data_IF_346898807185
#
_entry.id   IF_346898807185
#
_cell.length_a   1.000
_cell.length_b   1.000
_cell.length_c   1.000
_cell.angle_alpha   90.00
_cell.angle_beta   90.00
_cell.angle_gamma   90.00
#
_symmetry.space_group_name_H-M   'P 1'
#
loop_
_entity.id
_entity.type
_entity.pdbx_description
1 polymer ?
#
# COMPACT_ATOMS: atom_id res chain seq x y z
N UNK A 1 19.20 71.68 10.73
CA UNK A 1 19.72 69.90 9.95
C UNK A 1 18.59 69.15 10.93
N UNK A 2 17.33 69.11 9.74
CA UNK A 2 16.03 68.85 11.02
C UNK A 2 16.02 67.15 11.14
N UNK A 3 15.76 66.96 12.36
CA UNK A 3 15.50 65.61 12.90
C UNK A 3 14.39 64.97 12.00
N UNK A 4 13.37 65.35 11.35
CA UNK A 4 12.16 64.73 10.77
C UNK A 4 13.07 64.22 8.93
N UNK A 5 13.79 64.59 8.90
CA UNK A 5 14.64 64.08 7.67
C UNK A 5 15.54 62.89 7.93
N UNK A 6 15.81 62.41 8.79
CA UNK A 6 17.06 61.24 9.46
C UNK A 6 15.67 60.49 9.36
N UNK A 7 14.57 60.45 10.15
CA UNK A 7 13.63 59.16 10.25
C UNK A 7 12.98 58.70 9.00
N UNK A 8 12.70 59.81 8.19
CA UNK A 8 12.43 59.10 6.66
C UNK A 8 13.40 58.31 5.95
N UNK A 9 14.70 58.36 6.19
CA UNK A 9 15.41 57.70 5.34
C UNK A 9 16.16 56.49 6.15
N UNK A 10 15.79 56.42 7.77
CA UNK A 10 16.06 55.13 8.49
C UNK A 10 14.44 54.19 8.22
N UNK A 11 13.98 54.58 8.00
CA UNK A 11 12.58 53.58 7.75
C UNK A 11 12.49 52.71 6.14
N UNK A 12 13.32 53.92 5.41
CA UNK A 12 13.16 53.48 3.76
C UNK A 12 13.96 52.32 4.34
N UNK A 13 15.43 52.40 4.84
CA UNK A 13 16.52 51.27 4.57
C UNK A 13 15.92 49.97 5.61
N UNK A 14 15.09 50.05 6.54
CA UNK A 14 14.25 49.03 6.82
C UNK A 14 13.40 47.97 5.94
N UNK A 15 12.72 49.39 4.93
CA UNK A 15 11.77 48.19 4.34
C UNK A 15 12.68 48.03 3.13
N UNK A 16 13.84 48.33 2.67
CA UNK A 16 14.60 47.76 1.58
C UNK A 16 15.50 46.46 1.94
N UNK A 17 15.48 45.89 3.76
CA UNK A 17 15.88 45.04 4.21
C UNK A 17 15.27 43.98 4.44
N UNK A 18 14.31 43.93 4.79
CA UNK A 18 12.70 42.81 4.75
C UNK A 18 13.06 42.56 3.55
N UNK A 19 12.69 42.85 2.64
CA UNK A 19 12.44 42.26 1.22
C UNK A 19 13.39 41.57 0.41
N UNK A 20 14.14 41.02 1.48
CA UNK A 20 15.61 40.02 1.33
C UNK A 20 15.21 38.68 1.82
N UNK A 21 14.15 38.15 2.15
CA UNK A 21 13.80 36.84 2.51
C UNK A 21 12.55 35.85 1.76
N UNK A 22 12.53 36.87 0.87
CA UNK A 22 11.91 35.51 0.03
C UNK A 22 13.06 34.62 -0.71
N UNK A 23 13.62 33.57 0.00
CA UNK A 23 14.23 32.50 -0.41
C UNK A 23 13.01 31.95 -1.24
N UNK A 24 13.22 31.68 -2.85
CA UNK A 24 12.34 30.40 -3.33
C UNK A 24 12.52 29.50 -2.69
N UNK A 25 11.25 29.29 -1.93
CA UNK A 25 11.28 27.62 -1.58
C UNK A 25 11.66 27.25 -3.07
N UNK A 26 13.14 26.37 -3.05
CA UNK A 26 13.13 25.13 -4.05
C UNK A 26 12.49 24.13 -3.51
N UNK A 27 11.57 23.86 -4.26
CA UNK A 27 10.55 22.78 -4.12
C UNK A 27 11.70 21.79 -4.62
N UNK A 28 11.71 21.08 -3.98
CA UNK A 28 13.32 19.98 -4.15
C UNK A 28 11.99 19.17 -4.84
N UNK A 29 12.01 19.13 -6.31
CA UNK A 29 11.23 18.14 -7.24
C UNK A 29 12.40 16.65 -6.63
N UNK A 30 12.14 15.70 -5.58
CA UNK A 30 12.02 14.98 -5.25
C UNK A 30 11.96 14.42 -6.55
N UNK A 31 13.15 13.23 -7.23
CA UNK A 31 12.94 12.27 -8.14
C UNK A 31 12.28 11.41 -7.65
N UNK A 32 10.96 11.69 -7.99
CA UNK A 32 9.93 10.36 -6.99
C UNK A 32 9.89 9.38 -7.63
N UNK A 33 10.28 8.13 -8.05
CA UNK A 33 9.84 7.23 -8.42
C UNK A 33 8.89 6.41 -7.97
N UNK A 34 8.11 5.53 -8.69
CA UNK A 34 6.94 4.63 -8.43
C UNK A 34 7.64 3.21 -7.48
N UNK A 35 6.85 3.20 -6.41
CA UNK A 35 7.23 2.23 -5.05
C UNK A 35 5.96 2.44 -4.20
N UNK A 36 5.97 1.21 -3.54
CA UNK A 36 5.03 1.20 -2.40
C UNK A 36 5.60 1.41 -1.59
N UNK A 37 5.32 2.63 -0.45
CA UNK A 37 5.98 3.45 0.30
C UNK A 37 6.09 2.70 1.62
N UNK A 38 4.73 1.96 2.26
CA UNK A 38 4.49 1.25 3.20
C UNK A 38 3.01 0.13 2.40
N UNK A 39 3.82 -1.40 2.72
CA UNK A 39 2.52 -2.34 2.91
C UNK A 39 2.52 -2.57 4.11
N UNK A 40 0.81 -3.01 4.61
CA UNK A 40 0.80 -3.24 6.16
C UNK A 40 -0.64 -4.73 5.74
N UNK A 41 -0.17 -5.61 6.23
CA UNK A 41 -0.42 -6.30 6.16
C UNK A 41 -1.66 -7.15 7.62
N UNK A 42 -2.83 -7.10 8.03
CA UNK A 42 -3.63 -7.59 8.81
C UNK A 42 -3.95 -9.22 8.52
N UNK A 43 -3.93 -10.00 9.54
CA UNK A 43 -4.29 -11.14 9.22
C UNK A 43 -5.08 -12.24 10.10
N UNK A 44 -6.49 -11.87 10.38
CA UNK A 44 -7.09 -12.45 11.42
C UNK A 44 -7.59 -13.66 11.16
N UNK A 45 -7.23 -14.90 12.09
CA UNK A 45 -7.34 -16.43 11.65
C UNK A 45 -9.05 -16.38 12.41
N UNK A 46 -9.36 -17.25 11.94
CA UNK A 46 -11.03 -17.59 12.16
C UNK A 46 -10.68 -19.06 13.05
N UNK A 47 -11.73 -19.42 13.79
CA UNK A 47 -12.27 -20.14 14.24
C UNK A 47 -12.10 -21.59 13.33
N UNK A 48 -12.94 -21.36 12.35
CA UNK A 48 -13.21 -22.18 11.28
C UNK A 48 -12.12 -22.44 10.08
N UNK A 49 -10.85 -21.95 10.86
CA UNK A 49 -9.62 -21.96 9.70
C UNK A 49 -9.32 -20.98 8.49
N UNK A 50 -10.67 -20.16 8.32
CA UNK A 50 -10.71 -18.88 7.59
C UNK A 50 -9.55 -17.18 7.80
N UNK A 51 -9.24 -17.35 7.12
CA UNK A 51 -8.60 -15.87 6.95
C UNK A 51 -9.38 -14.43 6.96
N UNK A 52 -9.58 -13.85 7.62
CA UNK A 52 -10.20 -12.25 6.91
C UNK A 52 -8.90 -11.18 6.83
N UNK A 53 -8.47 -10.76 5.77
CA UNK A 53 -7.05 -9.92 5.86
C UNK A 53 -7.54 -8.69 5.18
N UNK A 54 -6.81 -7.96 5.52
CA UNK A 54 -6.98 -6.14 5.26
C UNK A 54 -5.55 -5.93 5.45
N UNK A 55 -5.18 -5.69 4.08
CA UNK A 55 -4.12 -4.99 3.12
C UNK A 55 -4.25 -3.95 2.95
N UNK A 56 -3.12 -2.81 3.36
CA UNK A 56 -3.38 -0.94 3.44
C UNK A 56 -1.82 -0.88 2.69
N UNK A 57 -1.87 -0.74 1.37
CA UNK A 57 -0.49 -0.13 0.41
C UNK A 57 -0.80 1.07 0.06
N UNK A 58 0.36 1.79 0.13
CA UNK A 58 0.63 3.03 0.35
C UNK A 58 1.34 3.53 -1.30
N UNK A 59 1.39 3.78 -1.93
CA UNK A 59 2.24 3.83 -2.97
C UNK A 59 2.42 5.55 -3.28
N UNK A 60 3.82 5.98 -4.13
CA UNK A 60 3.46 7.09 -4.76
C UNK A 60 3.34 6.68 -6.33
N UNK A 61 2.88 7.33 -6.98
CA UNK A 61 2.39 7.61 -8.74
C UNK A 61 3.07 8.73 -8.89
N UNK A 62 3.95 7.85 -10.26
CA UNK A 62 4.60 9.29 -10.97
C UNK A 62 3.59 9.23 -12.64
N UNK A 63 2.56 8.39 -12.63
CA UNK A 63 1.97 7.75 -13.63
C UNK A 63 2.70 7.63 -14.95
N UNK A 64 3.85 6.50 -14.84
CA UNK A 64 4.55 5.97 -15.26
C UNK A 64 3.74 4.39 -15.68
N UNK A 65 4.13 3.39 -14.85
CA UNK A 65 3.77 2.26 -14.33
C UNK A 65 2.47 2.06 -13.77
N UNK A 66 1.92 2.98 -12.86
CA UNK A 66 0.98 3.08 -12.41
C UNK A 66 -0.28 4.55 -12.65
N UNK A 67 -0.53 3.86 -13.71
CA UNK A 67 -1.52 5.01 -15.13
C UNK A 67 -2.81 4.76 -14.37
N UNK A 68 -3.25 3.68 -13.91
CA UNK A 68 -4.61 3.92 -13.72
C UNK A 68 -5.42 3.17 -12.56
N UNK A 69 -3.66 3.06 -11.86
CA UNK A 69 -4.05 2.25 -10.54
C UNK A 69 -3.06 1.24 -10.09
N UNK A 70 -3.13 0.21 -9.42
CA UNK A 70 -2.74 -0.23 -8.66
C UNK A 70 -2.53 -2.07 -9.03
N UNK A 71 -2.23 -3.20 -8.75
CA UNK A 71 -2.66 -4.81 -9.23
C UNK A 71 -1.80 -5.49 -7.75
N UNK A 72 -2.64 -6.35 -7.44
CA UNK A 72 -2.50 -7.26 -6.48
C UNK A 72 -2.50 -8.82 -7.07
N UNK A 73 -1.17 -9.61 -7.10
CA UNK A 73 -1.54 -10.84 -7.46
C UNK A 73 -1.70 -11.50 -6.65
N UNK A 74 -2.53 -12.68 -7.08
CA UNK A 74 -2.82 -13.97 -5.92
C UNK A 74 -2.93 -15.52 -6.23
N UNK A 75 -1.49 -15.42 -5.60
CA UNK A 75 -1.05 -17.36 -6.21
C UNK A 75 -1.98 -17.83 -5.56
N UNK A 76 -2.71 -19.21 -6.36
CA UNK A 76 -3.53 -19.84 -6.50
C UNK A 76 -2.51 -21.09 -6.04
N UNK A 77 -1.36 -21.25 -5.84
CA UNK A 77 -0.50 -22.42 -5.21
C UNK A 77 0.76 -21.50 -4.48
N UNK A 78 0.54 -21.97 -3.10
CA UNK A 78 1.56 -22.28 -2.38
C UNK A 78 2.09 -23.27 -2.31
N UNK A 79 3.61 -24.13 -2.00
CA UNK A 79 3.61 -25.29 -1.89
C UNK A 79 2.73 -26.27 -1.69
N UNK A 80 2.37 -26.45 -3.15
CA UNK A 80 1.40 -27.07 -3.72
C UNK A 80 -0.43 -27.38 -2.50
N UNK A 81 -0.41 -26.42 -1.90
CA UNK A 81 -1.84 -26.42 -1.67
C UNK A 81 -2.70 -25.35 -2.78
N UNK A 82 -3.60 -25.86 -3.92
CA UNK A 82 -4.44 -25.29 -4.82
C UNK A 82 -5.65 -24.56 -4.20
N UNK A 83 -5.54 -23.32 -4.25
CA UNK A 83 -6.56 -22.38 -4.06
C UNK A 83 -7.74 -22.42 -5.07
N UNK A 84 -8.74 -22.42 -5.42
CA UNK A 84 -9.86 -22.19 -6.69
C UNK A 84 -10.47 -21.12 -5.99
N UNK A 85 -10.60 -19.83 -6.14
CA UNK A 85 -11.60 -18.54 -6.00
C UNK A 85 -13.06 -19.21 -5.82
N UNK A 86 -13.17 -19.77 -6.82
CA UNK A 86 -14.59 -20.41 -6.83
C UNK A 86 -15.06 -21.34 -5.15
N UNK A 87 -14.22 -21.22 -4.52
CA UNK A 87 -14.68 -22.03 -3.10
C UNK A 87 -13.87 -21.43 -1.97
N UNK A 88 -12.76 -20.49 -1.71
CA UNK A 88 -12.41 -19.88 -0.72
C UNK A 88 -11.42 -18.36 -1.18
N UNK A 89 -11.82 -18.12 -1.92
CA UNK A 89 -11.14 -16.36 -1.77
C UNK A 89 -12.48 -15.55 -2.22
N UNK A 90 -12.39 -14.39 -1.69
CA UNK A 90 -13.80 -13.53 -1.81
C UNK A 90 -12.84 -12.35 -1.50
N UNK A 91 -13.09 -11.26 -2.26
CA UNK A 91 -13.26 -9.72 -1.81
C UNK A 91 -14.59 -9.24 -1.20
N UNK A 92 -13.99 -8.67 -0.02
CA UNK A 92 -15.10 -8.12 0.48
C UNK A 92 -15.07 -6.55 -0.03
N UNK A 93 -13.80 -6.01 0.13
CA UNK A 93 -14.09 -4.17 -0.55
C UNK A 93 -12.63 -3.92 -0.77
N UNK A 94 -12.95 -2.88 -1.97
CA UNK A 94 -11.61 -2.23 -2.17
C UNK A 94 -11.93 -0.77 -1.83
N UNK A 95 -10.66 0.06 -2.00
CA UNK A 95 -10.63 1.31 -1.74
C UNK A 95 -9.65 2.22 -2.27
N UNK A 96 -9.51 3.19 -2.41
CA UNK A 96 -8.80 4.05 -2.72
C UNK A 96 -8.61 5.53 -2.08
N UNK A 97 -7.71 5.83 -0.96
CA UNK A 97 -8.26 7.01 -0.19
C UNK A 97 -9.70 6.77 0.61
N UNK A 98 -9.40 5.84 1.13
CA UNK A 98 -10.99 5.54 1.40
C UNK A 98 -12.31 5.73 1.30
N UNK A 99 -12.26 5.85 -0.06
CA UNK A 99 -13.51 5.75 -0.90
C UNK A 99 -13.40 4.52 -2.00
N UNK A 100 -14.90 3.57 -1.85
CA UNK A 100 -14.92 2.23 -2.79
C UNK A 100 -13.82 3.07 -4.23
N UNK A 101 -13.15 1.79 -5.14
CA UNK A 101 -12.29 2.23 -5.85
C UNK A 101 -13.33 0.66 -6.70
N UNK A 102 -12.94 1.21 -8.12
CA UNK A 102 -13.38 -0.05 -9.03
C UNK A 102 -12.12 -1.05 -9.24
N UNK A 103 -12.70 -2.49 -9.38
CA UNK A 103 -11.53 -3.43 -9.24
C UNK A 103 -12.07 -4.60 -10.59
N UNK A 104 -11.43 -5.21 -11.43
CA UNK A 104 -11.25 -6.34 -11.94
C UNK A 104 -10.39 -7.00 -11.31
N UNK A 105 -11.26 -8.82 -11.22
CA UNK A 105 -10.23 -9.88 -11.18
C UNK A 105 -9.90 -10.72 -12.74
N UNK A 106 -8.82 -10.64 -12.60
CA UNK A 106 -8.21 -11.62 -14.17
C UNK A 106 -7.15 -12.99 -13.74
N UNK A 107 -7.98 -13.77 -13.94
CA UNK A 107 -6.90 -15.36 -14.30
C UNK A 107 -6.39 -15.33 -14.43
N UNK A 108 -4.93 -15.85 -14.10
CA UNK A 108 -3.74 -15.63 -13.87
C UNK A 108 -3.16 -17.71 -14.33
N UNK A 109 -1.98 -17.79 -15.27
CA UNK A 109 -1.44 -19.64 -14.74
C UNK A 109 -0.84 -19.78 -13.61
N UNK A 110 -0.72 -19.04 -12.60
CA UNK A 110 -0.47 -19.08 -11.11
C UNK A 110 -1.68 -18.53 -10.37
N UNK A 111 -2.80 -17.80 -10.68
CA UNK A 111 -3.60 -17.85 -9.64
C UNK A 111 -4.43 -16.13 -10.01
N UNK A 112 -4.27 -15.65 -9.59
CA UNK A 112 -5.26 -14.52 -9.92
C UNK A 112 -4.49 -12.56 -9.84
N UNK A 113 -5.06 -12.04 -11.05
CA UNK A 113 -4.69 -10.61 -10.60
C UNK A 113 -5.93 -9.55 -10.62
N UNK A 114 -5.90 -9.17 -9.28
CA UNK A 114 -6.46 -7.99 -9.16
C UNK A 114 -6.13 -6.60 -9.63
N UNK A 115 -6.85 -6.28 -10.71
CA UNK A 115 -6.05 -4.69 -10.92
C UNK A 115 -7.12 -3.97 -10.14
N UNK A 116 -6.99 -2.51 -9.30
CA UNK A 116 -7.65 -1.92 -8.90
C UNK A 116 -7.61 -0.50 -9.18
N UNK A 117 -8.36 0.63 -9.44
CA UNK A 117 -8.92 1.54 -10.32
C UNK A 117 -9.73 1.48 -11.63
N UNK A 118 -9.84 2.13 -12.26
CA UNK A 118 -10.50 2.65 -13.54
C UNK A 118 -9.60 2.75 -15.09
N UNK A 119 -9.76 1.32 -15.93
CA UNK A 119 -9.21 1.36 -17.30
C UNK A 119 -9.29 2.65 -18.16
N UNK A 120 -10.05 3.64 -18.04
CA UNK A 120 -10.69 4.17 -18.99
C UNK A 120 -9.85 6.01 -17.80
N UNK A 121 -9.76 5.57 -17.23
CA UNK A 121 -8.80 7.09 -15.87
C UNK A 121 -7.54 7.73 -15.81
N UNK A 122 -7.11 8.00 -15.76
CA UNK A 122 -5.60 7.96 -15.93
C UNK A 122 -6.10 8.89 -14.23
N UNK A 123 -4.50 8.34 -13.50
CA UNK A 123 -4.55 8.41 -12.24
C UNK A 123 -3.23 9.42 -12.30
N UNK A 124 -3.92 10.84 -11.51
CA UNK A 124 -2.77 11.96 -11.45
C UNK A 124 -1.38 11.75 -10.70
N UNK A 125 -0.22 12.22 -11.32
CA UNK A 125 0.79 11.88 -10.28
C UNK A 125 0.64 12.17 -8.63
N UNK A 126 1.20 11.42 -7.71
CA UNK A 126 0.44 11.90 -5.92
C UNK A 126 0.95 10.42 -5.56
N UNK A 127 0.34 10.50 -3.73
CA UNK A 127 0.55 8.99 -2.92
C UNK A 127 -0.92 8.91 -3.08
N UNK A 128 -1.34 7.76 -3.01
CA UNK A 128 -2.11 6.68 -2.98
C UNK A 128 -2.33 5.86 -1.94
N UNK A 129 -3.40 5.53 -1.13
CA UNK A 129 -3.39 4.69 -0.76
C UNK A 129 -5.10 3.54 -0.52
N UNK A 130 -3.94 2.38 -0.68
CA UNK A 130 -5.18 1.32 -1.71
C UNK A 130 -5.89 0.46 -0.14
N UNK A 131 -6.54 -0.17 0.00
CA UNK A 131 -6.97 -1.12 1.44
C UNK A 131 -7.78 -1.69 0.41
N UNK A 132 -7.85 -3.21 0.59
CA UNK A 132 -8.38 -4.41 0.18
C UNK A 132 -8.24 -5.06 1.27
N UNK A 133 -9.73 -5.24 1.45
CA UNK A 133 -10.09 -6.63 2.46
C UNK A 133 -10.98 -7.64 1.95
N UNK A 134 -10.51 -8.89 2.18
CA UNK A 134 -10.44 -9.98 1.57
C UNK A 134 -10.87 -11.24 2.65
N UNK A 135 -11.44 -12.19 2.25
CA UNK A 135 -11.21 -13.76 3.01
C UNK A 135 -10.51 -14.50 2.34
N UNK A 136 -10.37 -15.53 2.90
CA UNK A 136 -9.51 -16.81 2.02
C UNK A 136 -9.47 -18.40 3.04
N UNK A 137 -9.52 -19.23 2.63
CA UNK A 137 -9.80 -20.39 2.88
C UNK A 137 -9.12 -21.35 2.77
N UNK A 138 -8.52 -22.40 3.49
CA UNK A 138 -7.28 -23.64 3.06
C UNK A 138 -6.24 -22.83 3.19
N UNK A 139 -5.66 -22.05 3.45
CA UNK A 139 -4.56 -21.45 4.48
C UNK A 139 -3.53 -21.63 5.54
N UNK A 140 -4.26 -23.07 6.28
CA UNK A 140 -3.38 -23.55 7.35
C UNK A 140 -3.30 -24.95 6.67
N UNK A 141 -2.02 -25.35 7.16
CA UNK A 141 -1.72 -27.06 7.33
C UNK A 141 -2.11 -27.55 8.80
N UNK A 142 -2.97 -28.69 8.40
CA UNK A 142 -3.15 -29.37 10.06
C UNK A 142 -2.07 -30.64 10.40
N UNK A 143 -1.48 -30.25 11.54
CA UNK A 143 -0.32 -31.55 11.55
C UNK A 143 -0.52 -31.82 13.53
N UNK A 144 0.04 -32.86 13.57
CA UNK A 144 -1.06 -33.56 15.04
C UNK A 144 -0.68 -32.86 16.25
N UNK A 145 0.59 -32.32 16.23
CA UNK A 145 1.25 -31.51 17.88
C UNK A 145 0.83 -29.64 17.07
N UNK A 146 0.63 -29.40 15.74
CA UNK A 146 0.46 -28.05 15.36
C UNK A 146 -0.31 -27.40 14.62
N UNK A 147 -0.33 -26.48 13.81
CA UNK A 147 -1.20 -26.28 12.86
C UNK A 147 0.07 -24.90 12.03
N UNK A 148 -0.01 -25.05 10.78
CA UNK A 148 1.14 -24.71 10.18
C UNK A 148 0.43 -23.37 8.80
N UNK A 149 0.90 -21.92 9.05
CA UNK A 149 0.20 -20.72 8.12
C UNK A 149 1.83 -20.57 7.60
N UNK A 150 1.74 -20.78 6.06
CA UNK A 150 2.70 -20.16 4.96
C UNK A 150 1.75 -18.97 4.77
N UNK A 151 2.17 -17.76 4.99
CA UNK A 151 1.69 -16.24 4.37
C UNK A 151 3.20 -15.34 3.54
N UNK A 152 2.93 -15.50 2.33
CA UNK A 152 3.44 -14.04 1.78
C UNK A 152 3.07 -12.71 1.81
N UNK A 153 3.14 -11.61 2.83
CA UNK A 153 2.62 -10.55 3.04
C UNK A 153 2.80 -9.51 1.89
N UNK A 154 3.65 -9.70 1.12
CA UNK A 154 3.45 -8.49 -0.13
C UNK A 154 3.25 -9.00 -1.25
N UNK A 155 3.26 -10.67 -1.32
CA UNK A 155 3.19 -11.43 -2.63
C UNK A 155 4.40 -11.39 -3.20
N UNK A 156 4.44 -11.02 -4.60
CA UNK A 156 5.51 -11.65 -5.87
C UNK A 156 5.18 -10.57 -7.26
N UNK A 157 5.68 -10.41 -7.59
CA UNK A 157 5.78 -9.49 -9.33
C UNK A 157 5.33 -8.59 -8.85
N UNK A 158 5.33 -7.06 -8.37
CA UNK A 158 5.56 -6.05 -8.25
C UNK A 158 6.46 -5.56 -9.46
N UNK A 159 5.77 -4.76 -10.36
CA UNK A 159 6.78 -3.65 -11.48
C UNK A 159 7.52 -2.63 -10.55
N UNK A 160 7.52 -2.29 -9.58
CA UNK A 160 7.69 -1.77 -8.65
C UNK A 160 8.11 -1.68 -6.98
N UNK A 161 9.00 -1.12 -6.44
CA UNK A 161 10.02 -1.54 -5.05
C UNK A 161 9.17 -1.19 -4.04
N UNK A 162 8.87 -2.09 -3.22
CA UNK A 162 9.11 -1.85 -1.89
C UNK A 162 9.48 -1.05 -1.06
N UNK A 163 9.12 -0.40 -0.07
CA UNK A 163 10.03 0.49 1.15
C UNK A 163 10.26 -0.24 2.42
N UNK A 164 8.67 -0.24 2.58
CA UNK A 164 8.61 -0.84 4.19
C UNK A 164 7.52 -2.10 4.01
N UNK A 165 7.41 -2.74 4.52
CA UNK A 165 6.54 -3.91 4.93
C UNK A 165 6.76 -4.22 6.52
N UNK A 166 4.63 -4.50 7.15
CA UNK A 166 4.72 -4.95 7.84
C UNK A 166 3.21 -5.84 7.68
N UNK A 167 3.36 -7.01 9.17
CA UNK A 167 2.08 -7.86 9.51
C UNK A 167 2.07 -7.69 10.56
N UNK A 168 0.33 -8.07 11.04
CA UNK A 168 -0.06 -8.35 11.87
C UNK A 168 -0.66 -9.46 11.93
N UNK A 169 -0.54 -10.66 12.99
CA UNK A 169 -1.55 -11.72 13.04
C UNK A 169 -1.86 -12.24 13.91
N UNK A 170 -3.31 -12.55 14.19
CA UNK A 170 -4.33 -12.21 15.00
C UNK A 170 -4.85 -13.63 15.25
N UNK A 171 -4.76 -14.56 16.30
CA UNK A 171 -5.35 -15.82 16.57
C UNK A 171 -6.37 -15.99 17.21
N UNK A 172 -7.34 -16.73 16.61
CA UNK A 172 -8.74 -17.00 17.18
C UNK A 172 -8.82 -17.21 18.95
N UNK A 173 -7.67 -18.53 19.24
CA UNK A 173 -7.53 -19.02 20.91
C UNK A 173 -5.63 -18.87 20.56
N UNK A 174 -5.60 -19.17 22.09
CA UNK A 174 -4.04 -19.65 21.91
C UNK A 174 -3.68 -21.33 21.27
N UNK A 175 -3.66 -21.22 20.04
CA UNK A 175 -2.78 -21.84 19.19
C UNK A 175 -1.09 -22.10 19.25
N UNK A 176 -1.08 -23.45 18.84
CA UNK A 176 0.51 -23.62 18.56
C UNK A 176 0.64 -23.27 17.13
N UNK A 177 0.91 -22.29 16.82
CA UNK A 177 0.80 -22.15 15.19
C UNK A 177 1.77 -21.45 14.48
N UNK A 178 2.88 -23.14 13.78
CA UNK A 178 4.49 -22.45 12.94
C UNK A 178 3.96 -21.63 12.46
N UNK A 179 4.37 -20.55 12.41
CA UNK A 179 4.57 -19.47 10.93
C UNK A 179 5.61 -19.30 9.99
N UNK A 180 5.34 -19.64 8.78
CA UNK A 180 6.57 -19.09 7.86
C UNK A 180 6.10 -17.49 6.88
N UNK A 181 6.87 -16.74 7.31
CA UNK A 181 6.06 -15.79 6.60
C UNK A 181 7.09 -14.67 5.72
N UNK A 182 6.77 -14.33 4.64
CA UNK A 182 7.55 -14.38 3.99
C UNK A 182 7.61 -12.63 3.21
N UNK A 183 8.29 -11.79 2.91
CA UNK A 183 8.03 -10.96 2.04
C UNK A 183 9.06 -10.67 0.66
N UNK A 184 8.31 -10.14 -0.48
CA UNK A 184 8.99 -9.98 -1.28
C UNK A 184 9.31 -8.31 -1.52
N UNK A 185 10.37 -7.70 -1.43
CA UNK A 185 10.74 -6.16 -1.24
C UNK A 185 11.53 -5.54 -2.92
#
# INVERSE_FOLDING_TARGET
>A
MNLFSRFFTILFIQFLLTLRFLSPINAQSENTYEQITDFHSVIKIQEDGSLNVSEKITVISTGNEIKHGIYRDFPTKYAGIALSPQKGFEIISVTKDNEPEPYNMQKMSNGYRLYIGDKNTLLPPGPYTYTIDYTTTNQLGFFKDYDELYWNVTGSNWSFPITQCSAEIYLPFPLIVMMFISADI
#
